data_IF_443511321721
#
_entry.id   IF_443511321721
#
_cell.length_a   1.000
_cell.length_b   1.000
_cell.length_c   1.000
_cell.angle_alpha   90.00
_cell.angle_beta   90.00
_cell.angle_gamma   90.00
#
_symmetry.space_group_name_H-M   'P 1'
#
loop_
_entity.id
_entity.type
_entity.pdbx_description
1 polymer ?
#
# COMPACT_ATOMS: atom_id res chain seq x y z
N UNK A 1 -2.02 -5.31 22.69
CA UNK A 1 -2.04 -3.59 21.94
C UNK A 1 -1.13 -2.95 21.54
N UNK A 2 -0.33 -2.57 22.41
CA UNK A 2 0.90 -1.55 22.43
C UNK A 2 2.12 -2.44 21.57
N UNK A 3 2.02 -3.81 21.74
CA UNK A 3 2.79 -4.51 20.94
C UNK A 3 2.87 -4.43 19.58
N UNK A 4 1.44 -4.86 19.05
CA UNK A 4 1.41 -4.64 17.71
C UNK A 4 1.18 -3.39 17.40
N UNK A 5 1.22 -2.14 17.76
CA UNK A 5 1.68 -0.96 17.18
C UNK A 5 3.00 -0.75 17.01
N UNK A 6 3.98 -0.98 17.91
CA UNK A 6 5.20 -1.45 17.52
C UNK A 6 5.67 -1.97 16.59
N UNK A 7 5.46 -3.06 16.33
CA UNK A 7 5.43 -4.13 15.16
C UNK A 7 5.52 -3.45 14.08
N UNK A 8 4.15 -2.82 13.69
CA UNK A 8 3.73 -2.26 12.58
C UNK A 8 4.54 -0.75 12.66
N UNK A 9 4.70 0.13 13.59
CA UNK A 9 5.51 1.33 13.37
C UNK A 9 7.01 1.21 13.17
N UNK A 10 7.89 0.03 13.79
CA UNK A 10 9.16 0.29 13.64
C UNK A 10 9.47 -1.05 12.62
N UNK A 11 8.59 -2.11 12.59
CA UNK A 11 9.12 -3.38 11.88
C UNK A 11 9.77 -4.32 12.17
N UNK A 12 9.49 -4.36 13.57
CA UNK A 12 9.97 -5.05 14.45
C UNK A 12 9.57 -6.42 14.83
N UNK A 13 9.99 -7.50 14.94
CA UNK A 13 9.93 -9.09 14.94
C UNK A 13 9.18 -8.93 16.68
N UNK A 14 8.18 -10.20 16.09
CA UNK A 14 7.53 -10.04 17.50
C UNK A 14 8.37 -10.93 18.99
N UNK A 15 9.45 -11.33 18.65
CA UNK A 15 10.39 -11.76 19.90
C UNK A 15 10.81 -10.88 20.64
N UNK A 16 11.24 -9.64 19.52
CA UNK A 16 11.63 -8.54 20.28
C UNK A 16 10.91 -7.84 21.42
N UNK A 17 10.01 -8.01 21.19
CA UNK A 17 8.67 -7.26 21.59
C UNK A 17 8.78 -7.07 23.60
N UNK A 18 9.27 -8.35 23.93
CA UNK A 18 9.66 -9.08 25.32
C UNK A 18 10.23 -8.40 25.65
N UNK A 19 11.76 -7.22 24.90
CA UNK A 19 12.73 -6.71 25.48
C UNK A 19 11.83 -4.89 25.92
N UNK A 20 11.35 -4.45 25.52
CA UNK A 20 10.34 -3.32 25.29
C UNK A 20 8.97 -3.27 26.29
N UNK A 21 8.13 -4.59 26.10
CA UNK A 21 6.76 -4.86 26.58
C UNK A 21 6.69 -5.75 27.51
N UNK A 22 7.75 -6.71 27.79
CA UNK A 22 7.77 -7.80 28.43
C UNK A 22 6.66 -8.51 27.82
N UNK A 23 6.50 -8.91 26.70
CA UNK A 23 5.25 -9.67 26.10
C UNK A 23 5.84 -10.87 25.64
N UNK A 24 5.64 -12.12 25.76
CA UNK A 24 5.77 -13.22 25.08
C UNK A 24 5.18 -13.57 24.00
N UNK A 25 6.14 -13.82 22.98
CA UNK A 25 5.88 -13.59 21.37
C UNK A 25 4.61 -14.16 20.94
N UNK A 26 3.61 -14.81 21.37
CA UNK A 26 2.41 -15.87 21.18
C UNK A 26 1.19 -14.71 21.27
N UNK A 27 1.46 -14.05 22.81
CA UNK A 27 0.58 -12.94 23.20
C UNK A 27 0.85 -11.80 21.95
N UNK A 28 2.11 -11.27 21.70
CA UNK A 28 2.21 -10.38 20.57
C UNK A 28 1.71 -10.70 18.89
N UNK A 29 1.93 -11.46 19.05
CA UNK A 29 1.47 -11.84 17.74
C UNK A 29 -0.44 -11.79 17.69
N UNK A 30 -0.99 -12.66 19.22
CA UNK A 30 -2.50 -12.63 18.87
C UNK A 30 -2.85 -11.35 18.98
N UNK A 31 -1.87 -10.44 19.64
CA UNK A 31 -2.34 -8.76 19.60
C UNK A 31 -2.31 -8.09 18.67
N UNK A 32 -1.65 -8.36 17.60
CA UNK A 32 -1.49 -8.24 16.05
C UNK A 32 -2.58 -8.61 15.19
N UNK A 33 -2.77 -9.99 15.59
CA UNK A 33 -4.19 -10.68 14.96
C UNK A 33 -5.42 -9.52 15.12
N UNK A 34 -5.64 -9.28 15.96
CA UNK A 34 -6.50 -8.38 16.71
C UNK A 34 -6.60 -7.31 16.82
N UNK A 35 -5.60 -7.03 16.67
CA UNK A 35 -5.62 -5.90 15.62
C UNK A 35 -6.21 -5.52 14.67
N UNK A 36 -5.18 -5.94 13.86
CA UNK A 36 -5.53 -5.98 12.16
C UNK A 36 -6.69 -6.33 12.23
N UNK A 37 -7.91 -7.53 12.46
CA UNK A 37 -8.96 -8.02 12.32
C UNK A 37 -9.94 -6.53 12.87
N UNK A 38 -9.73 -6.09 13.85
CA UNK A 38 -10.11 -4.32 14.43
C UNK A 38 -10.58 -3.34 13.31
N UNK A 39 -8.78 -3.24 12.40
CA UNK A 39 -9.05 -2.40 11.99
C UNK A 39 -9.49 -2.88 10.39
N UNK A 40 -9.56 -3.77 10.01
CA UNK A 40 -10.84 -4.84 8.49
C UNK A 40 -11.83 -4.34 8.95
N UNK A 41 -12.23 -4.95 10.18
CA UNK A 41 -14.03 -4.34 10.41
C UNK A 41 -14.39 -2.98 10.64
N UNK A 42 -13.74 -2.45 10.75
CA UNK A 42 -13.69 -0.58 11.25
C UNK A 42 -13.84 -0.48 9.94
N UNK A 43 -12.66 -0.99 8.43
CA UNK A 43 -12.25 0.06 6.93
C UNK A 43 -12.62 -0.48 6.17
N UNK A 44 -13.19 -1.91 6.19
CA UNK A 44 -13.27 -2.94 5.11
C UNK A 44 -14.56 -2.38 3.82
N UNK A 45 -15.71 -2.06 4.74
CA UNK A 45 -16.72 -1.42 4.20
C UNK A 45 -16.87 -0.07 2.84
N UNK A 46 -15.91 0.38 3.31
CA UNK A 46 -15.38 1.70 2.83
C UNK A 46 -14.03 1.90 2.14
N UNK A 47 -12.98 1.41 2.75
CA UNK A 47 -11.40 1.50 2.11
C UNK A 47 -11.34 0.02 1.09
N UNK A 48 -11.60 -1.12 1.59
CA UNK A 48 -11.22 -2.14 1.14
C UNK A 48 -11.85 -2.72 0.05
N UNK A 49 -12.92 -2.39 0.08
CA UNK A 49 -14.24 -2.51 -1.27
C UNK A 49 -13.39 -2.24 -2.90
N UNK A 50 -13.83 -2.70 -3.82
CA UNK A 50 -13.48 -2.28 -4.81
C UNK A 50 -13.44 -0.75 -5.23
N UNK A 51 -12.78 0.02 -5.68
CA UNK A 51 -13.17 1.35 -5.88
C UNK A 51 -14.48 1.17 -7.27
N UNK A 52 -15.03 2.70 -6.91
CA UNK A 52 -16.32 2.65 -7.65
C UNK A 52 -15.74 3.69 -8.91
N UNK A 53 -16.59 3.92 -9.72
CA UNK A 53 -16.13 5.06 -10.60
C UNK A 53 -16.44 6.62 -10.06
N UNK A 54 -16.75 6.64 -8.66
CA UNK A 54 -16.58 7.69 -8.20
C UNK A 54 -14.84 8.04 -7.10
N UNK A 55 -15.26 6.75 -6.86
CA UNK A 55 -13.23 6.71 -5.71
C UNK A 55 -12.17 6.82 -7.46
N UNK A 56 -12.62 6.53 -8.40
CA UNK A 56 -11.71 6.83 -9.32
C UNK A 56 -11.70 8.10 -9.63
N UNK A 57 -12.69 8.48 -9.99
CA UNK A 57 -12.79 10.14 -10.48
C UNK A 57 -11.96 11.02 -8.93
N UNK A 58 -12.17 10.15 -7.80
CA UNK A 58 -11.52 11.19 -6.94
C UNK A 58 -10.21 11.19 -6.67
N UNK A 59 -9.75 9.72 -6.89
CA UNK A 59 -8.10 9.33 -7.19
C UNK A 59 -7.81 10.38 -7.95
N UNK A 60 -7.95 10.48 -9.40
CA UNK A 60 -7.09 10.67 -10.46
C UNK A 60 -7.38 12.55 -10.21
N UNK A 61 -8.22 12.93 -9.83
CA UNK A 61 -8.67 14.40 -9.43
C UNK A 61 -7.56 14.93 -8.46
N UNK A 62 -7.08 13.99 -7.39
CA UNK A 62 -6.00 14.44 -6.53
C UNK A 62 -4.99 14.25 -6.65
N UNK A 63 -4.08 12.66 -7.83
CA UNK A 63 -3.83 12.87 -8.53
C UNK A 63 -3.16 13.81 -9.65
N UNK A 64 -3.68 14.16 -10.01
CA UNK A 64 -3.36 15.41 -10.88
C UNK A 64 -2.79 16.64 -10.49
N UNK A 65 -3.59 16.98 -9.22
CA UNK A 65 -3.47 18.12 -8.34
C UNK A 65 -2.13 17.94 -7.51
N UNK A 66 -1.80 16.68 -7.07
CA UNK A 66 -0.80 16.48 -6.86
C UNK A 66 1.00 16.49 -7.94
N UNK A 67 0.07 16.50 -9.40
CA UNK A 67 1.76 16.37 -10.70
C UNK A 67 1.51 14.94 -11.33
N UNK A 68 0.80 14.46 -10.83
CA UNK A 68 0.48 12.54 -11.13
C UNK A 68 -0.67 12.15 -11.91
N UNK A 69 -1.09 12.99 -13.32
CA UNK A 69 -2.45 12.71 -14.11
C UNK A 69 -2.28 11.29 -14.34
N UNK A 70 -3.39 10.63 -14.24
CA UNK A 70 -3.77 9.21 -14.45
C UNK A 70 -3.24 8.46 -13.61
N UNK A 71 -2.79 8.28 -12.35
CA UNK A 71 -2.45 7.54 -11.58
C UNK A 71 -3.51 7.06 -10.28
N UNK A 72 -3.88 5.55 -10.63
CA UNK A 72 -4.72 4.83 -9.47
C UNK A 72 -4.30 4.04 -8.52
N UNK A 73 -2.97 3.47 -8.59
CA UNK A 73 -2.65 2.86 -7.52
C UNK A 73 -1.02 2.30 -8.23
N UNK A 74 -0.19 2.13 -7.35
CA UNK A 74 1.15 1.76 -7.16
C UNK A 74 2.11 3.24 -7.79
N UNK A 75 2.82 3.59 -6.56
CA UNK A 75 4.14 4.21 -6.99
C UNK A 75 4.86 4.60 -8.21
N UNK A 76 4.85 3.08 -9.01
CA UNK A 76 5.69 2.60 -10.03
C UNK A 76 5.79 3.89 -10.90
N UNK A 77 5.84 4.60 -10.62
CA UNK A 77 6.55 6.32 -11.16
C UNK A 77 7.12 5.87 -12.53
N UNK A 78 7.54 4.95 -13.14
CA UNK A 78 7.76 3.83 -13.99
C UNK A 78 7.98 4.80 -15.57
N UNK A 79 7.03 6.03 -15.88
CA UNK A 79 6.50 6.80 -17.00
C UNK A 79 7.01 7.98 -16.73
N UNK A 80 7.27 8.44 -14.92
CA UNK A 80 7.47 9.66 -14.66
C UNK A 80 9.14 10.26 -14.63
N UNK A 81 8.96 11.28 -15.41
CA UNK A 81 10.60 11.82 -15.57
C UNK A 81 10.81 12.32 -13.89
N UNK A 82 11.29 11.76 -12.82
CA UNK A 82 11.75 12.55 -11.54
C UNK A 82 12.99 13.40 -12.17
N UNK A 83 12.70 15.08 -11.27
CA UNK A 83 13.59 15.80 -11.82
C UNK A 83 15.14 15.31 -10.95
N UNK A 84 14.87 14.67 -9.52
CA UNK A 84 16.06 14.22 -8.86
C UNK A 84 16.01 12.37 -8.44
N UNK A 85 16.10 11.87 -9.88
CA UNK A 85 16.16 10.29 -9.69
C UNK A 85 17.51 10.16 -9.32
N UNK A 86 17.85 9.38 -8.40
CA UNK A 86 18.61 9.05 -7.93
C UNK A 86 19.87 7.63 -8.83
N UNK A 87 20.98 8.72 -9.57
CA UNK A 87 21.58 8.10 -11.11
C UNK A 87 21.77 6.18 -10.49
N UNK A 88 22.10 6.25 -9.95
CA UNK A 88 21.69 4.55 -9.68
C UNK A 88 20.58 3.58 -10.00
N UNK A 89 19.46 4.03 -9.89
CA UNK A 89 18.43 3.07 -9.85
C UNK A 89 17.63 3.86 -10.91
N UNK A 90 17.68 4.41 -11.92
CA UNK A 90 17.13 5.39 -13.11
C UNK A 90 17.08 3.95 -14.02
N UNK A 91 17.49 3.09 -14.21
CA UNK A 91 17.48 2.03 -15.15
C UNK A 91 16.39 0.73 -14.84
N UNK A 92 16.43 0.91 -13.60
CA UNK A 92 15.09 -0.06 -13.06
C UNK A 92 13.44 0.49 -13.28
N UNK A 93 13.64 1.43 -13.61
CA UNK A 93 12.23 2.26 -13.52
C UNK A 93 11.60 2.63 -14.86
N UNK A 94 12.67 2.89 -15.66
CA UNK A 94 12.42 3.38 -16.85
C UNK A 94 11.61 2.22 -18.50
N UNK A 95 11.02 2.08 -18.41
CA UNK A 95 10.14 1.63 -19.26
C UNK A 95 10.10 2.29 -20.78
N UNK A 96 10.75 1.53 -21.84
CA UNK A 96 10.91 2.41 -23.23
C UNK A 96 9.53 2.72 -24.05
N UNK A 97 8.22 2.35 -23.91
CA UNK A 97 7.25 2.53 -24.54
C UNK A 97 5.68 2.54 -23.49
N UNK A 98 4.77 3.28 -23.92
CA UNK A 98 3.21 3.37 -23.57
C UNK A 98 2.45 2.78 -23.66
N UNK A 99 2.70 1.00 -23.06
CA UNK A 99 1.57 0.44 -23.28
C UNK A 99 0.49 0.93 -22.20
N UNK A 100 -0.51 1.63 -22.84
CA UNK A 100 -1.82 1.50 -22.20
C UNK A 100 -2.16 0.47 -21.57
N UNK A 101 -2.87 0.47 -20.36
CA UNK A 101 -3.87 -0.54 -19.61
C UNK A 101 -3.43 -1.76 -19.15
N UNK A 102 -2.17 -1.51 -18.65
CA UNK A 102 -1.80 -3.02 -17.75
C UNK A 102 -2.33 -2.97 -15.94
N UNK A 103 -3.21 -1.80 -16.33
CA UNK A 103 -3.57 -1.80 -14.86
C UNK A 103 -4.92 -2.01 -14.80
N UNK A 104 -5.67 -1.98 -15.98
CA UNK A 104 -7.09 -2.22 -15.76
C UNK A 104 -7.06 -3.62 -16.26
N UNK A 105 -6.08 -3.89 -17.15
CA UNK A 105 -6.29 -5.98 -17.41
C UNK A 105 -5.73 -6.53 -16.10
N UNK A 106 -5.17 -6.18 -15.15
CA UNK A 106 -4.67 -6.77 -14.02
C UNK A 106 -5.42 -6.05 -13.03
N UNK A 107 -6.44 -5.24 -12.91
CA UNK A 107 -7.31 -5.03 -12.56
C UNK A 107 -8.76 -6.29 -12.65
N UNK A 108 -9.01 -6.98 -13.92
CA UNK A 108 -10.35 -7.42 -14.12
C UNK A 108 -9.84 -8.54 -13.61
N UNK A 109 -8.76 -9.12 -14.69
CA UNK A 109 -7.86 -10.12 -14.04
C UNK A 109 -8.24 -10.74 -12.23
N UNK A 110 -7.86 -9.77 -11.81
CA UNK A 110 -8.65 -10.04 -10.15
C UNK A 110 -9.50 -9.80 -9.63
N UNK A 111 -10.33 -9.32 -9.82
CA UNK A 111 -11.79 -9.61 -9.97
C UNK A 111 -13.00 -10.73 -10.80
N UNK A 112 -12.22 -11.61 -11.06
CA UNK A 112 -13.03 -12.79 -11.76
C UNK A 112 -12.10 -13.84 -10.90
N UNK A 113 -11.13 -13.84 -10.33
CA UNK A 113 -10.72 -14.59 -9.07
C UNK A 113 -11.69 -14.46 -7.94
#
# INVERSE_FOLDING_TARGET
>A
MIAALRMLAYGVAADFTDEYVRIGESTAIESLKKFVEAIVNIYFTENLRSPNSNDIARLLRVGESRGFPRMLGSIDCMYWKWKNCPLGWKGQYTRSEPQLDLVEHLWQRYSEL
#
